data_IF_458632113054
#
_entry.id   IF_458632113054
#
_cell.length_a   1.000
_cell.length_b   1.000
_cell.length_c   1.000
_cell.angle_alpha   90.00
_cell.angle_beta   90.00
_cell.angle_gamma   90.00
#
_symmetry.space_group_name_H-M   'P 1'
#
loop_
_entity.id
_entity.type
_entity.pdbx_description
1 polymer ?
#
# COMPACT_ATOMS: atom_id res chain seq x y z
N UNK A 1 23.37 43.77 -30.56
CA UNK A 1 24.22 43.15 -30.90
C UNK A 1 24.44 42.22 -29.69
N UNK A 2 24.64 40.63 -29.00
CA UNK A 2 24.63 40.05 -28.13
C UNK A 2 23.15 40.02 -27.39
N UNK A 3 22.43 38.88 -27.10
CA UNK A 3 22.44 37.53 -27.15
C UNK A 3 21.27 36.71 -27.79
N UNK A 4 21.23 36.13 -28.60
CA UNK A 4 21.32 34.81 -28.24
C UNK A 4 21.81 33.76 -27.62
N UNK A 5 20.92 33.96 -26.60
CA UNK A 5 20.37 32.52 -25.63
C UNK A 5 19.14 32.28 -25.78
N UNK A 6 18.53 31.74 -26.94
CA UNK A 6 17.38 30.90 -26.55
C UNK A 6 17.37 30.51 -25.67
N UNK A 7 16.42 30.87 -24.53
CA UNK A 7 16.40 30.11 -23.13
C UNK A 7 15.09 29.70 -24.41
N UNK A 8 15.69 28.20 -24.68
CA UNK A 8 14.87 27.13 -24.59
C UNK A 8 15.25 26.60 -23.18
N UNK A 9 14.29 26.89 -22.65
CA UNK A 9 13.80 26.07 -21.50
C UNK A 9 13.68 25.03 -21.98
N UNK A 10 14.59 23.99 -21.98
CA UNK A 10 14.47 22.46 -22.13
C UNK A 10 12.94 22.44 -21.93
N UNK A 11 12.39 22.18 -22.93
CA UNK A 11 10.85 22.08 -22.45
C UNK A 11 11.55 20.22 -22.70
N UNK A 12 11.24 20.33 -21.77
CA UNK A 12 11.10 18.26 -21.70
C UNK A 12 9.85 17.76 -22.06
N UNK A 13 9.94 17.71 -23.48
CA UNK A 13 8.79 17.42 -24.61
C UNK A 13 8.80 15.83 -23.78
N UNK A 14 7.13 16.16 -23.24
CA UNK A 14 6.84 15.01 -22.67
C UNK A 14 6.76 14.06 -22.98
N UNK A 15 7.90 13.29 -23.44
CA UNK A 15 8.32 11.66 -24.12
C UNK A 15 8.74 10.90 -23.15
N UNK A 16 8.88 11.35 -21.68
CA UNK A 16 9.80 10.41 -20.80
C UNK A 16 8.12 10.02 -20.39
N UNK A 17 8.46 8.83 -19.44
CA UNK A 17 7.15 8.55 -18.47
C UNK A 17 7.87 8.77 -17.12
N UNK A 18 6.95 8.93 -16.85
CA UNK A 18 7.12 10.00 -14.89
C UNK A 18 7.26 8.85 -14.34
N UNK A 19 7.70 8.52 -12.89
CA UNK A 19 8.40 7.68 -12.08
C UNK A 19 6.83 6.79 -11.91
N UNK A 20 6.47 5.81 -12.03
CA UNK A 20 5.66 4.99 -12.14
C UNK A 20 4.91 4.32 -10.80
N UNK A 21 5.47 4.91 -9.87
CA UNK A 21 5.26 4.66 -8.13
C UNK A 21 5.60 3.30 -7.85
N UNK A 22 6.01 3.40 -6.51
CA UNK A 22 6.33 1.94 -5.70
C UNK A 22 5.40 1.66 -4.53
N UNK A 23 5.34 0.68 -4.90
CA UNK A 23 4.05 -0.07 -3.19
C UNK A 23 5.01 0.10 -2.13
N UNK A 24 4.62 -0.13 -1.31
CA UNK A 24 4.94 -0.43 0.23
C UNK A 24 5.52 -1.40 0.16
N UNK A 25 6.58 -1.75 1.09
CA UNK A 25 7.59 -3.34 1.05
C UNK A 25 8.11 -3.51 -0.23
N UNK A 26 8.38 -2.65 -1.01
CA UNK A 26 8.97 -2.70 -2.82
C UNK A 26 10.31 -2.12 -2.82
N UNK A 27 11.04 -2.60 -3.83
CA UNK A 27 11.61 -1.71 -4.82
C UNK A 27 11.73 -2.20 -5.85
N UNK A 28 11.78 -1.00 -6.85
CA UNK A 28 11.77 -0.72 -8.07
C UNK A 28 13.17 -0.55 -8.68
N UNK A 29 13.15 -1.42 -10.14
CA UNK A 29 14.34 -1.12 -10.91
C UNK A 29 14.14 -0.69 -11.77
N UNK A 30 14.90 -0.01 -12.91
CA UNK A 30 14.65 0.72 -14.34
C UNK A 30 15.86 -0.35 -15.15
N UNK A 31 15.36 -0.73 -15.92
CA UNK A 31 16.32 -1.03 -17.34
C UNK A 31 17.43 0.41 -18.05
N UNK A 32 16.85 1.04 -17.81
CA UNK A 32 18.15 2.59 -18.45
C UNK A 32 17.89 3.62 -17.16
N UNK A 33 18.72 4.13 -17.44
CA UNK A 33 18.72 5.79 -16.14
C UNK A 33 17.60 6.91 -17.23
N UNK A 34 17.24 7.05 -17.97
CA UNK A 34 16.29 7.99 -18.48
C UNK A 34 14.91 6.82 -18.73
N UNK A 35 13.63 7.56 -18.50
CA UNK A 35 12.31 6.74 -18.21
C UNK A 35 12.00 7.04 -19.54
N UNK A 36 12.91 7.10 -20.66
CA UNK A 36 12.20 7.07 -22.10
C UNK A 36 11.19 5.64 -22.58
N UNK A 37 10.58 5.96 -23.87
CA UNK A 37 9.72 4.93 -24.15
C UNK A 37 10.48 3.78 -24.08
N UNK A 38 9.96 2.47 -24.09
CA UNK A 38 10.61 1.08 -24.04
C UNK A 38 11.34 0.90 -22.87
N UNK A 39 11.62 1.78 -21.95
CA UNK A 39 12.06 1.55 -20.28
C UNK A 39 10.67 0.50 -19.75
N UNK A 40 11.80 -0.31 -19.27
CA UNK A 40 11.41 -1.52 -18.32
C UNK A 40 11.60 -1.41 -17.20
N UNK A 41 10.49 -0.93 -16.28
CA UNK A 41 10.59 -0.91 -14.58
C UNK A 41 9.93 -2.10 -13.97
N UNK A 42 10.64 -3.22 -13.26
CA UNK A 42 11.03 -4.20 -12.08
C UNK A 42 10.42 -4.28 -10.91
N UNK A 43 9.40 -4.65 -10.49
CA UNK A 43 9.28 -4.49 -9.02
C UNK A 43 9.54 -5.69 -8.20
N UNK A 44 9.99 -6.09 -6.92
CA UNK A 44 10.64 -7.08 -6.19
C UNK A 44 9.78 -6.26 -5.11
N UNK A 45 9.27 -7.43 -4.15
CA UNK A 45 8.77 -7.56 -2.91
C UNK A 45 10.09 -7.47 -1.91
N UNK A 46 9.96 -6.73 -0.85
CA UNK A 46 10.98 -7.31 0.23
C UNK A 46 10.58 -9.04 1.15
N UNK A 47 11.59 -9.03 1.46
CA UNK A 47 11.38 -10.25 2.39
C UNK A 47 10.32 -10.74 3.23
N UNK A 48 8.97 -11.69 2.69
CA UNK A 48 7.89 -11.64 3.82
C UNK A 48 6.95 -11.56 3.26
N UNK A 49 7.28 -10.64 1.33
CA UNK A 49 5.67 -10.14 1.06
C UNK A 49 5.81 -10.97 -0.70
N UNK A 50 4.59 -11.33 -1.19
CA UNK A 50 4.10 -11.39 -2.55
C UNK A 50 3.82 -10.34 -3.29
N UNK A 51 4.55 -10.23 -4.31
CA UNK A 51 4.37 -9.61 -5.08
C UNK A 51 2.67 -9.57 -5.85
N UNK A 52 1.88 -9.35 -5.85
CA UNK A 52 0.28 -9.02 -6.78
C UNK A 52 0.14 -7.84 -7.63
N UNK A 53 0.29 -8.49 -8.59
CA UNK A 53 -0.23 -7.59 -10.04
C UNK A 53 0.88 -7.89 -10.86
N UNK A 54 1.11 -6.81 -11.66
CA UNK A 54 2.29 -7.13 -12.77
C UNK A 54 3.75 -6.76 -12.32
N UNK A 55 4.41 -7.70 -12.25
CA UNK A 55 5.50 -7.42 -12.02
C UNK A 55 6.98 -6.63 -12.86
N UNK A 56 6.43 -6.12 -14.01
CA UNK A 56 7.46 -5.65 -15.08
C UNK A 56 5.96 -4.72 -15.64
N UNK A 57 6.66 -3.49 -15.74
CA UNK A 57 6.05 -2.43 -16.83
C UNK A 57 6.91 -1.91 -17.57
N UNK A 58 6.28 -1.46 -18.89
CA UNK A 58 6.91 -0.69 -19.85
C UNK A 58 6.55 0.13 -19.69
N UNK A 59 7.52 1.66 -20.28
CA UNK A 59 7.15 2.96 -20.34
C UNK A 59 6.76 2.87 -21.80
N UNK A 60 5.03 3.25 -22.52
CA UNK A 60 5.01 3.30 -23.33
C UNK A 60 5.29 4.61 -24.16
N UNK A 61 4.95 4.66 -25.94
CA UNK A 61 5.13 6.19 -26.33
C UNK A 61 4.90 7.14 -26.09
N UNK A 62 3.36 6.92 -25.74
CA UNK A 62 2.14 7.94 -24.87
C UNK A 62 2.77 8.49 -23.40
N UNK A 63 3.71 7.93 -23.10
CA UNK A 63 4.65 8.45 -21.48
C UNK A 63 3.40 7.73 -20.63
N UNK A 64 2.76 6.84 -20.71
CA UNK A 64 2.47 5.88 -19.84
C UNK A 64 3.08 4.44 -19.31
N UNK A 65 2.84 3.99 -18.06
CA UNK A 65 3.24 2.66 -18.19
C UNK A 65 2.17 1.57 -18.27
N UNK A 66 2.65 1.09 -19.07
CA UNK A 66 1.39 -0.35 -19.49
C UNK A 66 2.44 -1.79 -18.97
N UNK A 67 1.39 -2.63 -18.20
CA UNK A 67 -0.41 -2.20 -17.62
C UNK A 67 -0.27 -1.57 -16.97
N UNK A 68 -1.85 -0.73 -16.70
CA UNK A 68 -1.87 0.43 -15.31
C UNK A 68 -1.99 -0.13 -14.54
N UNK A 69 -2.00 0.46 -13.43
CA UNK A 69 -2.54 0.69 -12.18
C UNK A 69 -1.30 -0.15 -11.25
N UNK A 70 -0.70 0.00 -9.93
CA UNK A 70 0.37 -0.18 -9.05
C UNK A 70 0.03 -1.77 -8.80
N UNK A 71 1.32 -2.44 -8.42
CA UNK A 71 0.88 -3.70 -8.04
C UNK A 71 1.28 -3.32 -6.91
N UNK A 72 1.02 -4.56 -6.13
CA UNK A 72 0.82 -4.29 -4.12
C UNK A 72 1.78 -5.55 -3.70
N UNK A 73 2.70 -4.84 -2.67
CA UNK A 73 3.58 -6.31 -1.88
C UNK A 73 2.15 -6.98 -0.85
N UNK A 74 2.01 -8.36 -0.82
CA UNK A 74 0.61 -8.64 0.44
C UNK A 74 1.62 -9.13 1.40
N UNK A 75 1.83 -9.18 2.48
CA UNK A 75 2.58 -9.77 3.54
C UNK A 75 1.56 -11.19 3.80
N UNK A 76 3.14 -12.48 3.81
CA UNK A 76 2.29 -13.59 4.49
C UNK A 76 2.38 -13.49 5.80
N UNK A 77 1.08 -13.44 6.36
CA UNK A 77 1.00 -13.90 8.21
C UNK A 77 1.57 -14.63 8.59
N UNK A 78 1.96 -15.81 7.86
CA UNK A 78 2.65 -16.57 8.58
C UNK A 78 4.45 -16.64 8.19
N UNK A 79 4.97 -15.72 7.73
CA UNK A 79 6.34 -15.42 7.75
C UNK A 79 6.90 -14.98 9.24
N UNK A 80 8.11 -15.35 9.71
CA UNK A 80 8.72 -15.20 10.39
C UNK A 80 8.95 -13.50 11.19
N UNK A 81 9.27 -12.98 10.49
CA UNK A 81 9.35 -11.30 10.77
C UNK A 81 7.76 -11.06 10.87
N UNK A 82 7.03 -11.14 10.91
CA UNK A 82 5.84 -10.86 10.97
C UNK A 82 5.06 -11.35 12.06
N UNK A 83 5.11 -12.88 12.56
CA UNK A 83 4.94 -13.38 13.57
C UNK A 83 5.06 -12.68 15.54
N UNK A 84 5.86 -11.57 15.34
CA UNK A 84 6.09 -10.88 16.10
C UNK A 84 4.40 -9.57 16.49
N UNK A 85 3.78 -9.51 15.51
CA UNK A 85 2.68 -9.14 15.42
C UNK A 85 1.41 -9.53 15.98
N UNK A 86 1.62 -11.04 15.66
CA UNK A 86 0.10 -11.62 16.60
C UNK A 86 0.78 -11.35 17.74
N UNK A 87 1.48 -11.22 18.85
CA UNK A 87 1.48 -10.62 20.25
C UNK A 87 1.36 -9.16 20.67
N UNK A 88 1.63 -8.78 19.32
CA UNK A 88 0.95 -6.70 20.23
C UNK A 88 -0.66 -6.41 19.08
N UNK A 89 -0.96 -7.34 18.63
CA UNK A 89 -2.42 -7.41 18.12
C UNK A 89 -3.95 -7.65 19.34
N UNK A 90 -3.32 -7.62 20.37
CA UNK A 90 -4.46 -7.15 21.46
C UNK A 90 -5.05 -6.31 21.56
N UNK A 91 -4.85 -5.10 20.67
CA UNK A 91 -5.65 -3.67 20.75
C UNK A 91 -6.57 -3.76 19.74
N UNK A 92 -7.12 -4.26 19.01
CA UNK A 92 -7.48 -4.13 17.51
C UNK A 92 -9.16 -4.60 18.19
N UNK A 93 -9.28 -5.21 19.05
CA UNK A 93 -10.73 -5.82 19.55
C UNK A 93 -11.33 -4.76 20.51
N UNK A 94 -11.07 -3.98 20.33
CA UNK A 94 -11.73 -2.40 21.00
C UNK A 94 -12.37 -1.64 20.49
N UNK A 95 -12.61 -1.64 18.91
CA UNK A 95 -13.93 -1.25 18.28
C UNK A 95 -15.26 -1.97 17.76
N UNK A 96 -15.49 -3.17 18.25
CA UNK A 96 -16.91 -3.78 17.81
C UNK A 96 -17.47 -4.71 19.22
N UNK A 97 -17.10 -3.85 19.93
CA UNK A 97 -18.22 -4.45 21.06
C UNK A 97 -19.10 -3.23 21.47
N UNK A 98 -20.03 -2.64 20.38
CA UNK A 98 -21.25 -2.04 20.38
C UNK A 98 -21.99 -3.01 19.87
N UNK A 99 -23.17 -3.49 20.19
CA UNK A 99 -24.16 -4.62 19.78
C UNK A 99 -23.67 -5.76 19.85
N UNK A 100 -23.39 -6.29 21.36
CA UNK A 100 -24.72 -7.87 21.66
C UNK A 100 -24.13 -7.90 23.05
N UNK A 101 -25.42 -7.47 23.91
CA UNK A 101 -26.21 -8.58 25.29
C UNK A 101 -24.82 -8.78 26.02
N UNK A 102 -24.66 -8.33 27.09
CA UNK A 102 -25.40 -9.04 28.80
C UNK A 102 -24.77 -7.80 29.63
N UNK A 103 -25.69 -7.50 30.97
CA UNK A 103 -25.66 -7.20 32.02
C UNK A 103 -25.73 -5.05 32.25
N UNK A 104 -27.15 -4.95 32.11
CA UNK A 104 -27.15 -3.53 32.38
C UNK A 104 -27.16 -3.74 34.25
N UNK A 105 -26.56 -2.78 35.26
CA UNK A 105 -26.65 -3.07 36.40
C UNK A 105 -27.99 -2.74 37.45
N UNK A 106 -28.91 -3.52 37.29
CA UNK A 106 -30.26 -2.81 38.27
C UNK A 106 -30.32 -3.46 39.04
N UNK A 107 -29.80 -2.85 40.10
CA UNK A 107 -29.77 -2.96 41.84
C UNK A 107 -31.32 -2.96 42.19
N UNK A 108 -32.10 -4.28 42.28
CA UNK A 108 -33.37 -4.11 43.28
C UNK A 108 -33.15 -5.13 44.32
N UNK A 109 -33.83 -4.93 45.82
CA UNK A 109 -33.62 -5.54 46.68
C UNK A 109 -34.41 -6.86 46.34
N UNK A 110 -34.27 -8.45 47.44
CA UNK A 110 -34.94 -9.19 47.87
C UNK A 110 -36.36 -9.04 48.22
N UNK A 111 -37.25 -8.90 47.66
CA UNK A 111 -38.78 -9.17 48.62
C UNK A 111 -38.69 -10.90 48.98
N UNK A 112 -38.73 -10.61 50.19
CA UNK A 112 -38.86 -12.11 51.38
C UNK A 112 -40.27 -12.24 51.21
N UNK A 113 -41.55 -12.89 50.43
CA UNK A 113 -42.45 -13.48 51.24
C UNK A 113 -42.55 -14.21 51.49
N UNK A 114 -42.54 -14.38 52.76
CA UNK A 114 -43.12 -16.05 53.72
C UNK A 114 -44.61 -16.68 53.23
N UNK A 115 -45.31 -17.62 52.60
CA UNK A 115 -46.21 -17.80 52.97
C UNK A 115 -46.17 -19.95 53.69
N UNK A 116 -47.15 -19.64 54.04
CA UNK A 116 -47.87 -21.35 54.30
C UNK A 116 -48.87 -21.12 52.71
#
# INVERSE_FOLDING_TARGET
MKHWIILSAIVATGLCCGFPGAPAHSSVSFSTTELAPGTVASYSCDRGFELLGPARKICAENSTWTPPGIPFCDGDLNHPLHSHLRHQSTCILVVRSAVSLFHSPHLSPPTIFHTP
#
